data_IF_916949703683
#
_entry.id   IF_916949703683
#
_cell.length_a   1.000
_cell.length_b   1.000
_cell.length_c   1.000
_cell.angle_alpha   90.00
_cell.angle_beta   90.00
_cell.angle_gamma   90.00
#
_symmetry.space_group_name_H-M   'P 1'
#
loop_
_entity.id
_entity.type
_entity.pdbx_description
1 polymer ?
#
# COMPACT_ATOMS: atom_id res chain seq x y z
N UNK A 1 -28.09 -11.39 -12.67
CA UNK A 1 -27.88 -10.50 -11.84
C UNK A 1 -26.69 -11.15 -10.82
N UNK A 2 -25.35 -11.10 -10.83
CA UNK A 2 -24.21 -11.12 -9.53
C UNK A 2 -23.18 -10.74 -10.31
N UNK A 3 -22.87 -9.13 -10.37
CA UNK A 3 -21.26 -8.58 -10.74
C UNK A 3 -20.73 -7.97 -9.80
N UNK A 4 -21.69 -7.05 -8.48
CA UNK A 4 -21.46 -6.60 -7.74
C UNK A 4 -21.15 -6.74 -6.14
N UNK A 5 -20.97 -8.11 -5.81
CA UNK A 5 -20.53 -8.53 -4.97
C UNK A 5 -18.69 -8.93 -5.25
N UNK A 6 -18.29 -8.74 -6.12
CA UNK A 6 -16.95 -9.01 -6.41
C UNK A 6 -15.92 -7.69 -5.73
N UNK A 7 -17.04 -6.73 -6.20
CA UNK A 7 -16.31 -5.14 -6.03
C UNK A 7 -15.91 -4.62 -4.65
N UNK A 8 -16.94 -5.02 -3.62
CA UNK A 8 -17.09 -4.51 -2.20
C UNK A 8 -16.15 -5.63 -1.50
N UNK A 9 -16.18 -6.89 -1.85
CA UNK A 9 -14.87 -7.32 -1.49
C UNK A 9 -13.65 -7.38 -1.79
N UNK A 10 -13.14 -6.94 -2.83
CA UNK A 10 -12.21 -6.46 -3.00
C UNK A 10 -11.76 -5.14 -2.70
N UNK A 11 -12.67 -3.88 -2.26
CA UNK A 11 -12.20 -2.76 -1.94
C UNK A 11 -12.40 -2.95 -0.03
N UNK A 12 -12.80 -3.49 0.41
CA UNK A 12 -12.79 -4.27 2.13
C UNK A 12 -11.30 -4.52 2.38
N UNK A 13 -11.31 -5.47 1.45
CA UNK A 13 -9.85 -6.24 1.71
C UNK A 13 -8.68 -5.24 1.49
N UNK A 14 -8.72 -3.96 0.47
CA UNK A 14 -7.85 -3.07 0.25
C UNK A 14 -7.86 -2.35 1.72
N UNK A 15 -8.99 -1.86 2.00
CA UNK A 15 -9.24 -1.00 3.19
C UNK A 15 -8.34 -1.81 4.54
N UNK A 16 -8.69 -2.66 4.72
CA UNK A 16 -8.06 -3.65 5.86
C UNK A 16 -6.88 -3.97 5.77
N UNK A 17 -6.19 -4.32 4.52
CA UNK A 17 -4.63 -3.96 4.22
C UNK A 17 -4.18 -2.39 4.79
N UNK A 18 -4.84 -1.69 4.03
CA UNK A 18 -4.36 0.21 4.57
C UNK A 18 -4.22 0.01 5.65
N UNK A 19 -5.06 -0.66 6.56
CA UNK A 19 -5.26 -0.10 7.87
C UNK A 19 -4.37 -1.15 8.71
N UNK A 20 -3.92 -2.11 8.42
CA UNK A 20 -2.84 -2.68 8.85
C UNK A 20 -1.50 -2.54 8.73
N UNK A 21 -1.60 -2.05 7.46
CA UNK A 21 0.04 -0.95 7.70
C UNK A 21 -0.57 0.04 8.07
N UNK A 22 -0.88 0.88 8.06
CA UNK A 22 -0.84 1.89 8.79
C UNK A 22 -0.54 1.50 10.80
N UNK A 23 -1.25 0.63 11.14
CA UNK A 23 -0.91 0.40 12.76
C UNK A 23 0.07 -0.46 13.11
N UNK A 24 1.02 -1.23 11.74
CA UNK A 24 2.23 -1.56 11.80
C UNK A 24 3.03 -0.43 11.82
N UNK A 25 3.25 0.33 10.61
CA UNK A 25 3.77 1.75 11.22
C UNK A 25 3.70 2.20 12.72
N UNK A 26 2.82 2.20 12.60
CA UNK A 26 2.81 3.17 14.09
C UNK A 26 3.37 2.64 15.19
N UNK A 27 2.97 1.29 14.95
CA UNK A 27 3.57 0.15 16.34
C UNK A 27 5.30 0.08 16.01
N UNK A 28 5.78 0.29 14.74
CA UNK A 28 7.16 0.87 14.80
C UNK A 28 7.76 1.99 15.53
N UNK A 29 6.83 2.92 15.25
CA UNK A 29 7.31 4.18 15.77
C UNK A 29 6.92 4.16 17.59
N UNK A 30 6.03 3.94 18.07
CA UNK A 30 5.90 2.94 19.49
C UNK A 30 6.64 2.46 20.21
N UNK A 31 7.47 1.14 18.83
CA UNK A 31 9.13 1.04 19.65
C UNK A 31 10.34 1.57 19.42
N UNK A 32 10.76 2.45 18.58
CA UNK A 32 11.47 3.58 18.59
C UNK A 32 11.28 4.24 19.41
N UNK A 33 10.09 5.15 20.12
CA UNK A 33 10.29 6.01 21.10
C UNK A 33 10.31 5.40 22.33
N UNK A 34 10.20 4.04 22.74
CA UNK A 34 9.86 2.98 24.28
C UNK A 34 9.03 3.55 24.60
N UNK A 35 7.76 3.65 23.82
CA UNK A 35 6.18 3.72 24.33
C UNK A 35 5.26 2.58 24.23
N UNK A 36 4.72 2.37 25.03
CA UNK A 36 3.99 1.06 25.20
C UNK A 36 2.84 1.28 24.57
N UNK A 37 1.42 0.74 24.08
CA UNK A 37 0.05 0.78 23.95
C UNK A 37 -0.15 1.96 24.79
N UNK A 38 -0.52 1.70 26.36
CA UNK A 38 -1.15 2.45 26.96
C UNK A 38 -0.42 3.88 27.26
N UNK A 39 0.92 3.85 26.87
CA UNK A 39 1.57 5.13 26.64
C UNK A 39 0.62 6.28 26.07
N UNK A 40 0.68 5.28 24.84
CA UNK A 40 -0.15 6.08 23.73
C UNK A 40 -1.99 6.58 24.06
N UNK A 41 -2.47 5.44 24.27
CA UNK A 41 -3.79 5.57 25.36
C UNK A 41 -4.01 7.08 26.22
N UNK A 42 -2.82 7.23 27.32
CA UNK A 42 -2.54 8.21 27.91
C UNK A 42 -2.14 9.56 26.80
N UNK A 43 -1.39 9.21 26.01
CA UNK A 43 -1.48 10.68 25.33
C UNK A 43 -2.45 10.76 24.36
N UNK A 44 -3.32 9.67 24.17
CA UNK A 44 -4.39 10.01 23.05
C UNK A 44 -5.86 10.99 23.89
N UNK A 45 -5.77 10.50 25.31
CA UNK A 45 -6.85 10.68 26.34
C UNK A 45 -7.92 9.92 25.92
N UNK A 46 -7.92 8.01 25.38
CA UNK A 46 -8.66 7.38 25.52
C UNK A 46 -8.15 5.92 25.88
N UNK A 47 -9.25 5.15 25.96
CA UNK A 47 -9.22 4.37 26.89
C UNK A 47 -8.12 2.77 25.96
N UNK A 48 -7.08 2.13 26.66
CA UNK A 48 -6.60 1.05 26.40
C UNK A 48 -7.41 0.37 25.55
N UNK A 49 -8.70 0.09 25.50
CA UNK A 49 -9.66 -0.91 25.01
C UNK A 49 -9.55 -0.26 23.39
N UNK A 50 -9.78 1.16 23.08
CA UNK A 50 -9.69 1.79 22.40
C UNK A 50 -8.42 1.91 21.18
N UNK A 51 -7.30 1.91 21.81
CA UNK A 51 -5.61 1.59 21.55
C UNK A 51 -5.92 0.67 20.89
N UNK A 52 -6.37 -0.52 21.58
CA UNK A 52 -6.08 -2.13 21.50
C UNK A 52 -7.22 -2.22 19.59
N UNK A 53 -8.26 -1.56 19.21
CA UNK A 53 -9.25 -1.68 18.79
C UNK A 53 -8.49 -1.16 17.35
N UNK A 54 -7.64 0.19 17.55
CA UNK A 54 -7.03 0.69 16.76
C UNK A 54 -5.95 -0.24 15.81
N UNK A 55 -4.98 -0.84 16.58
CA UNK A 55 -4.17 -1.65 16.61
C UNK A 55 -4.46 -3.27 15.64
N UNK A 56 -5.47 -3.31 16.39
CA UNK A 56 -6.24 -4.82 15.59
C UNK A 56 -6.07 -4.64 13.82
N UNK A 57 -6.21 -3.53 13.78
CA UNK A 57 -6.21 -3.00 11.93
C UNK A 57 -7.20 -3.70 11.21
N UNK A 58 -8.39 -4.19 12.28
CA UNK A 58 -9.76 -4.86 11.49
C UNK A 58 -10.66 -3.64 11.79
N UNK A 59 -10.11 -2.68 12.46
CA UNK A 59 -11.28 -1.31 13.32
C UNK A 59 -11.56 -0.54 11.51
N UNK A 60 -12.04 0.44 11.74
CA UNK A 60 -12.77 1.08 10.69
C UNK A 60 -11.89 2.41 11.55
N UNK A 61 -10.31 2.16 10.51
CA UNK A 61 -9.31 3.45 10.97
C UNK A 61 -9.79 4.53 10.12
N UNK A 62 -9.91 5.18 10.21
CA UNK A 62 -10.44 7.18 10.06
C UNK A 62 -8.90 7.74 9.89
N UNK A 63 -8.86 8.91 9.05
CA UNK A 63 -8.00 9.46 8.75
C UNK A 63 -7.75 10.82 10.56
N UNK A 64 -8.77 10.92 10.87
CA UNK A 64 -8.77 11.47 12.32
C UNK A 64 -8.08 10.78 12.76
N UNK A 65 -8.27 9.50 13.31
CA UNK A 65 -8.03 8.69 14.23
C UNK A 65 -6.35 8.45 14.03
N UNK A 66 -5.70 8.36 12.72
CA UNK A 66 -4.33 8.34 12.67
C UNK A 66 -3.80 9.95 12.89
N UNK A 67 -4.45 11.08 12.45
CA UNK A 67 -4.00 11.90 13.07
C UNK A 67 -4.05 12.21 14.15
N UNK A 68 -4.86 12.03 15.30
CA UNK A 68 -4.52 11.66 16.45
C UNK A 68 -3.97 10.87 17.35
N UNK A 69 -3.40 10.02 16.74
CA UNK A 69 -2.31 9.09 17.40
C UNK A 69 -0.92 10.07 17.00
N UNK A 70 -0.80 10.00 15.83
CA UNK A 70 0.40 11.16 15.33
C UNK A 70 0.28 12.52 16.24
N UNK A 71 -0.37 13.09 16.26
CA UNK A 71 -0.42 14.40 17.46
C UNK A 71 0.31 13.75 18.47
N UNK A 72 -0.32 12.94 19.42
CA UNK A 72 -0.28 12.48 20.81
C UNK A 72 1.39 11.64 20.60
N UNK A 73 1.96 11.36 19.53
CA UNK A 73 3.23 10.97 19.59
C UNK A 73 4.11 12.16 19.17
N UNK A 74 4.06 13.40 18.79
CA UNK A 74 4.87 13.87 17.80
C UNK A 74 5.41 14.02 16.20
N UNK A 75 4.48 12.89 15.53
CA UNK A 75 4.80 12.52 14.72
C UNK A 75 4.03 13.00 13.12
N UNK A 76 4.34 12.81 11.92
CA UNK A 76 3.36 13.36 11.30
C UNK A 76 2.68 11.88 10.20
N UNK A 77 1.78 12.26 9.42
CA UNK A 77 1.53 10.94 8.57
C UNK A 77 1.52 11.58 7.37
N UNK A 78 1.80 10.98 6.50
CA UNK A 78 1.86 10.88 4.91
C UNK A 78 1.02 9.92 4.15
N UNK A 79 -0.16 10.58 3.10
CA UNK A 79 -0.27 9.95 2.36
C UNK A 79 -0.47 9.94 0.92
N UNK A 80 0.65 8.80 0.12
CA UNK A 80 1.07 8.73 -0.96
C UNK A 80 0.17 8.05 -2.02
N UNK A 81 -0.25 8.52 -3.09
CA UNK A 81 -0.93 7.28 -4.16
C UNK A 81 0.10 6.85 -5.62
N UNK A 82 0.38 5.82 -5.35
CA UNK A 82 1.13 5.29 -6.42
C UNK A 82 0.00 4.36 -7.23
N UNK A 83 0.56 4.47 -8.45
CA UNK A 83 0.16 3.39 -9.29
C UNK A 83 0.33 1.84 -9.45
N UNK A 84 -0.21 1.12 -9.18
CA UNK A 84 0.49 -0.22 -9.77
C UNK A 84 0.45 -0.18 -11.02
N UNK A 85 1.80 -1.21 -11.45
CA UNK A 85 2.62 -1.37 -12.47
C UNK A 85 1.64 -2.32 -13.77
N UNK A 86 0.69 -2.59 -13.31
CA UNK A 86 -0.14 -3.66 -13.93
C UNK A 86 -1.46 -3.22 -14.30
N UNK A 87 -1.81 -1.76 -14.22
CA UNK A 87 -2.76 -0.72 -14.21
C UNK A 87 -2.44 0.21 -15.61
N UNK A 88 -0.68 0.76 -15.32
CA UNK A 88 -0.08 0.96 -16.25
C UNK A 88 -0.34 -0.27 -18.16
N UNK A 89 -1.19 0.27 -18.86
CA UNK A 89 -1.13 -0.30 -19.69
C UNK A 89 0.35 -0.35 -20.28
N UNK A 90 1.49 -1.12 -20.44
CA UNK A 90 2.82 -1.07 -20.95
C UNK A 90 1.88 -1.69 -22.45
N UNK A 91 1.98 -0.58 -23.54
CA UNK A 91 2.38 -0.80 -24.56
C UNK A 91 3.20 -2.22 -24.69
N UNK A 92 3.24 -3.05 -25.48
CA UNK A 92 3.94 -4.23 -25.88
C UNK A 92 5.40 -3.66 -26.64
N UNK A 93 6.57 -3.80 -25.63
CA UNK A 93 7.79 -3.48 -26.44
C UNK A 93 7.61 -4.46 -27.77
N UNK A 94 7.22 -3.84 -29.12
CA UNK A 94 6.85 -4.52 -30.41
C UNK A 94 8.72 -4.50 -30.89
N UNK A 95 8.79 -5.51 -30.00
CA UNK A 95 10.56 -6.05 -30.87
C UNK A 95 10.23 -6.57 -32.51
N UNK A 96 10.47 -5.33 -32.96
CA UNK A 96 9.79 -5.87 -34.86
C UNK A 96 10.66 -6.89 -35.18
N UNK A 97 10.11 -7.50 -35.31
CA UNK A 97 10.21 -8.06 -36.53
C UNK A 97 10.61 -7.13 -38.09
N UNK A 98 11.73 -7.07 -38.41
CA UNK A 98 12.19 -6.90 -39.17
C UNK A 98 13.37 -7.48 -40.00
N UNK A 99 12.77 -8.68 -40.57
CA UNK A 99 13.91 -9.39 -41.76
C UNK A 99 12.81 -8.33 -42.98
N UNK A 100 13.80 -7.69 -43.69
CA UNK A 100 13.86 -8.33 -45.38
C UNK A 100 15.06 -8.36 -45.26
N UNK A 101 15.00 -9.69 -46.49
CA UNK A 101 15.52 -10.27 -47.70
C UNK A 101 16.23 -9.24 -48.56
N UNK A 102 17.59 -8.85 -48.72
CA UNK A 102 18.45 -8.36 -49.93
C UNK A 102 19.85 -8.49 -49.76
N UNK A 103 20.89 -9.46 -50.70
CA UNK A 103 19.91 -9.73 -52.15
C UNK A 103 21.29 -10.34 -52.34
N UNK A 104 21.05 -11.34 -53.00
CA UNK A 104 22.56 -12.06 -54.41
C UNK A 104 23.83 -11.35 -54.22
N UNK A 105 25.18 -12.37 -54.28
CA UNK A 105 26.32 -12.10 -54.69
C UNK A 105 27.40 -13.40 -54.00
N UNK A 106 27.55 -14.70 -54.73
CA UNK A 106 28.16 -15.25 -55.07
C UNK A 106 29.04 -15.03 -55.97
N UNK A 107 30.44 -15.54 -56.41
CA UNK A 107 31.14 -16.51 -55.70
C UNK A 107 32.71 -16.16 -55.67
N UNK A 108 33.38 -17.80 -55.14
CA UNK A 108 34.58 -18.13 -55.55
C UNK A 108 35.84 -17.83 -54.41
N UNK A 109 36.74 -18.49 -54.07
CA UNK A 109 38.21 -19.21 -54.58
C UNK A 109 38.38 -20.53 -53.22
N UNK A 110 38.22 -21.56 -53.44
CA UNK A 110 39.26 -22.72 -54.19
C UNK A 110 38.85 -23.99 -54.64
#
# INVERSE_FOLDING_TARGET
MSFFARGENSTDLAGAQLARQATASLAGILAGLGRSRSDLAKAMGVSPGRVSQIMSGDANLTVRTLAAAAEALGAQVEITFSVHPQTAGVPAKGSGDSSPMRGAGLPSHH
#
